data_IF_601432951200
#
_entry.id   IF_601432951200
#
_cell.length_a   1.000
_cell.length_b   1.000
_cell.length_c   1.000
_cell.angle_alpha   90.00
_cell.angle_beta   90.00
_cell.angle_gamma   90.00
#
_symmetry.space_group_name_H-M   'P 1'
#
loop_
_entity.id
_entity.type
_entity.pdbx_description
1 polymer ?
#
# COMPACT_ATOMS: atom_id res chain seq x y z
N UNK A 1 7.27 27.62 12.50
CA UNK A 1 7.22 28.24 11.23
C UNK A 1 6.79 26.78 10.31
N UNK A 2 5.52 26.63 10.00
CA UNK A 2 5.44 25.83 8.88
C UNK A 2 6.50 25.78 7.89
N UNK A 3 7.13 25.20 7.65
CA UNK A 3 8.23 25.10 6.58
C UNK A 3 7.69 24.17 5.25
N UNK A 4 7.25 25.19 4.43
CA UNK A 4 6.38 24.48 3.07
C UNK A 4 7.72 23.79 2.61
N UNK A 5 6.76 22.26 1.92
CA UNK A 5 7.72 21.02 1.99
C UNK A 5 8.13 21.15 0.65
N UNK A 6 9.34 20.81 0.28
CA UNK A 6 10.07 21.25 -1.20
C UNK A 6 9.61 19.98 -2.16
N UNK A 7 9.05 18.78 -1.13
CA UNK A 7 8.59 17.54 -1.75
C UNK A 7 7.40 16.61 -1.47
N UNK A 8 6.69 16.15 -1.70
CA UNK A 8 5.70 15.79 -1.45
C UNK A 8 5.69 13.99 -1.40
N UNK A 9 5.60 13.12 -0.80
CA UNK A 9 5.96 11.56 -1.50
C UNK A 9 4.95 10.50 -0.21
N UNK A 10 4.34 9.99 -0.85
CA UNK A 10 3.32 8.73 -0.40
C UNK A 10 4.23 7.74 -0.44
N UNK A 11 3.75 7.18 1.27
CA UNK A 11 4.67 6.16 0.96
C UNK A 11 4.80 4.96 0.27
N UNK A 12 3.23 4.50 -0.74
CA UNK A 12 3.23 3.54 -1.84
C UNK A 12 4.11 4.24 -2.86
N UNK A 13 4.84 5.02 -2.94
CA UNK A 13 5.36 5.35 -4.30
C UNK A 13 6.76 5.42 -3.60
N UNK A 14 7.52 5.40 -1.97
CA UNK A 14 7.99 4.73 -2.12
C UNK A 14 8.29 3.53 -2.55
N UNK A 15 7.55 2.64 -2.28
CA UNK A 15 7.32 1.15 -2.81
C UNK A 15 7.90 0.74 -4.14
N UNK A 16 6.89 1.91 -4.88
CA UNK A 16 7.23 2.20 -6.52
C UNK A 16 8.95 1.91 -6.83
N UNK A 17 9.30 2.87 -6.63
CA UNK A 17 10.63 3.55 -6.92
C UNK A 17 11.66 2.01 -6.49
N UNK A 18 11.44 1.55 -5.14
CA UNK A 18 11.85 0.64 -4.40
C UNK A 18 12.25 -0.63 -5.49
N UNK A 19 10.85 -1.09 -6.54
CA UNK A 19 10.85 -1.72 -7.20
C UNK A 19 11.44 -1.62 -8.45
N UNK A 20 11.43 -0.49 -8.74
CA UNK A 20 12.19 0.29 -9.88
C UNK A 20 14.07 -0.11 -9.78
N UNK A 21 14.42 0.30 -8.14
CA UNK A 21 16.03 0.11 -8.42
C UNK A 21 16.23 -1.17 -7.97
N UNK A 22 15.41 -2.05 -7.60
CA UNK A 22 15.12 -3.65 -7.78
C UNK A 22 14.89 -4.55 -8.76
N UNK A 23 14.77 -4.23 -10.14
CA UNK A 23 14.12 -4.83 -11.32
C UNK A 23 14.43 -6.15 -11.40
N UNK A 24 15.50 -6.07 -11.27
CA UNK A 24 16.86 -7.66 -11.63
C UNK A 24 16.55 -8.12 -10.70
N UNK A 25 16.48 -8.00 -9.52
CA UNK A 25 15.97 -8.83 -8.60
C UNK A 25 15.00 -9.39 -8.48
N UNK A 26 13.72 -8.21 -9.10
CA UNK A 26 12.46 -9.03 -9.53
C UNK A 26 12.13 -9.65 -10.01
N UNK A 27 12.97 -9.53 -11.40
CA UNK A 27 12.88 -10.56 -12.68
C UNK A 27 13.52 -11.39 -12.47
N UNK A 28 14.62 -11.69 -11.58
CA UNK A 28 15.18 -13.25 -11.58
C UNK A 28 14.40 -13.52 -10.73
N UNK A 29 13.59 -13.56 -9.37
CA UNK A 29 12.39 -13.89 -8.83
C UNK A 29 11.58 -14.47 -9.41
N UNK A 30 10.85 -14.01 -10.87
CA UNK A 30 10.00 -14.39 -11.39
C UNK A 30 10.09 -15.00 -12.50
N UNK A 31 11.36 -15.12 -12.98
CA UNK A 31 11.35 -15.27 -14.27
C UNK A 31 12.88 -16.14 -14.53
N UNK A 32 14.11 -15.83 -13.87
CA UNK A 32 15.06 -16.30 -13.81
C UNK A 32 15.31 -17.97 -14.03
N UNK A 33 14.83 -18.60 -13.60
CA UNK A 33 14.30 -20.23 -14.16
C UNK A 33 13.15 -20.12 -15.66
N UNK A 34 13.10 -19.06 -16.05
CA UNK A 34 11.69 -19.62 -17.23
C UNK A 34 12.46 -19.69 -18.69
N UNK A 35 12.24 -20.99 -19.13
CA UNK A 35 12.88 -20.87 -20.41
C UNK A 35 12.23 -20.14 -21.79
N UNK A 36 11.48 -19.06 -21.21
CA UNK A 36 10.35 -18.50 -22.25
C UNK A 36 10.12 -17.57 -21.20
N UNK A 37 10.59 -16.26 -20.79
CA UNK A 37 10.44 -15.14 -19.83
C UNK A 37 9.54 -14.27 -21.20
N UNK A 38 8.62 -13.77 -20.62
CA UNK A 38 7.42 -12.74 -20.84
C UNK A 38 8.16 -11.54 -21.98
N UNK A 39 9.52 -10.94 -21.17
CA UNK A 39 10.11 -9.79 -20.85
C UNK A 39 11.53 -10.16 -20.53
N UNK A 40 13.12 -9.51 -21.56
CA UNK A 40 14.48 -9.45 -20.98
C UNK A 40 14.21 -8.84 -19.89
N UNK A 41 15.58 -8.60 -19.08
CA UNK A 41 15.78 -8.08 -17.61
C UNK A 41 15.57 -6.48 -18.15
N UNK A 42 16.46 -6.12 -19.39
CA UNK A 42 16.51 -4.92 -19.67
C UNK A 42 15.15 -4.30 -19.87
N UNK A 43 13.79 -5.31 -20.55
CA UNK A 43 12.82 -4.65 -20.85
C UNK A 43 11.97 -4.77 -19.78
N UNK A 44 12.21 -5.50 -18.69
CA UNK A 44 11.47 -5.01 -17.56
C UNK A 44 11.85 -4.29 -16.65
N UNK A 45 13.32 -3.74 -16.80
CA UNK A 45 14.03 -2.44 -16.07
C UNK A 45 13.42 -1.27 -16.69
N UNK A 46 13.12 -1.40 -18.04
CA UNK A 46 12.49 -0.05 -18.56
C UNK A 46 11.10 0.04 -18.64
N UNK A 47 10.24 -0.86 -18.04
CA UNK A 47 8.86 -1.31 -17.74
C UNK A 47 8.82 -0.44 -16.71
N UNK A 48 9.68 -1.14 -15.52
CA UNK A 48 9.59 -0.24 -14.03
C UNK A 48 9.64 1.03 -13.85
N UNK A 49 10.64 1.61 -14.61
CA UNK A 49 10.66 2.74 -15.38
C UNK A 49 9.73 3.83 -15.39
N UNK A 50 9.43 3.02 -16.44
CA UNK A 50 8.35 3.92 -17.07
C UNK A 50 6.60 3.59 -16.37
N UNK A 51 6.73 2.70 -15.56
CA UNK A 51 5.41 2.76 -14.34
C UNK A 51 5.54 3.68 -13.38
N UNK A 52 7.19 3.72 -13.12
CA UNK A 52 7.42 4.67 -12.03
C UNK A 52 6.98 6.16 -12.20
N UNK A 53 7.47 6.73 -13.40
CA UNK A 53 7.07 7.63 -13.42
C UNK A 53 5.24 8.02 -14.30
N UNK A 54 5.19 7.06 -14.26
CA UNK A 54 3.47 6.75 -14.50
C UNK A 54 2.80 7.33 -12.99
N UNK A 55 3.01 6.66 -12.35
CA UNK A 55 2.47 6.73 -10.89
C UNK A 55 3.03 8.40 -9.83
N UNK A 56 4.22 8.63 -10.31
CA UNK A 56 4.77 10.16 -10.25
C UNK A 56 3.55 10.91 -10.80
N UNK A 57 3.47 10.73 -11.81
CA UNK A 57 2.71 11.55 -12.81
C UNK A 57 0.76 11.15 -12.06
N UNK A 58 0.50 10.42 -11.65
CA UNK A 58 -1.02 10.07 -11.07
C UNK A 58 -1.61 9.39 -12.41
N UNK A 59 -0.72 8.81 -13.39
CA UNK A 59 -1.61 8.10 -14.01
C UNK A 59 -2.97 7.32 -14.04
N UNK A 60 -3.86 7.53 -14.48
CA UNK A 60 -5.06 6.15 -14.02
C UNK A 60 -4.63 5.18 -14.28
N UNK A 61 -4.60 4.02 -13.33
CA UNK A 61 -4.10 2.30 -14.13
C UNK A 61 -5.33 1.64 -13.40
N UNK A 62 -5.87 0.78 -14.27
CA UNK A 62 -6.49 0.00 -14.04
C UNK A 62 -6.43 -1.76 -13.88
N UNK A 63 -6.35 -2.09 -12.49
CA UNK A 63 -5.52 -3.60 -11.81
C UNK A 63 -6.75 -3.90 -11.05
N UNK A 64 -7.66 -5.26 -11.61
CA UNK A 64 -8.19 -6.41 -10.55
C UNK A 64 -8.03 -6.82 -9.42
N UNK A 65 -6.17 -6.69 -9.25
CA UNK A 65 -5.73 -6.63 -7.81
C UNK A 65 -5.94 -5.72 -7.13
N UNK A 66 -5.60 -4.51 -7.03
CA UNK A 66 -5.45 -3.19 -6.56
C UNK A 66 -7.21 -3.03 -6.32
N UNK A 67 -8.60 -3.02 -7.13
CA UNK A 67 -9.54 -2.90 -6.97
C UNK A 67 -10.01 -4.20 -6.37
N UNK A 68 -9.33 -5.45 -6.10
CA UNK A 68 -9.91 -6.91 -4.92
C UNK A 68 -9.41 -6.34 -3.68
N UNK A 69 -8.32 -5.77 -3.62
CA UNK A 69 -7.50 -4.92 -2.36
C UNK A 69 -8.43 -3.83 -1.61
N UNK A 70 -9.10 -2.87 -2.45
CA UNK A 70 -9.96 -1.87 -2.16
C UNK A 70 -10.72 -1.97 -1.47
N UNK A 71 -12.04 -2.84 -2.64
CA UNK A 71 -13.01 -3.58 -2.35
C UNK A 71 -13.13 -4.72 -1.16
N UNK A 72 -12.14 -4.78 -0.26
CA UNK A 72 -11.99 -5.85 0.55
C UNK A 72 -11.71 -4.80 2.28
N UNK A 73 -11.06 -4.34 2.03
CA UNK A 73 -10.74 -2.85 2.68
C UNK A 73 -11.87 -2.23 3.07
N UNK A 74 -12.96 -2.14 2.55
CA UNK A 74 -13.91 -0.96 2.28
C UNK A 74 -15.27 -1.78 2.81
N UNK A 75 -14.94 -3.23 3.00
CA UNK A 75 -16.07 -4.33 3.31
C UNK A 75 -15.70 -4.04 4.93
N UNK A 76 -14.63 -4.14 5.26
CA UNK A 76 -13.78 -4.12 6.76
C UNK A 76 -14.48 -3.07 7.21
N UNK A 77 -14.35 -2.05 6.82
CA UNK A 77 -14.18 -0.72 7.46
C UNK A 77 -15.77 -0.32 7.71
N UNK A 78 -16.98 -0.90 6.51
CA UNK A 78 -18.25 -0.62 6.58
C UNK A 78 -18.66 -1.55 7.62
N UNK A 79 -18.12 -2.75 7.92
CA UNK A 79 -18.62 -3.95 8.99
C UNK A 79 -18.10 -3.33 10.68
N UNK A 80 -16.84 -2.41 10.74
CA UNK A 80 -16.35 -1.94 12.20
C UNK A 80 -17.08 -0.63 12.46
N UNK A 81 -17.37 0.25 11.52
CA UNK A 81 -17.75 1.55 11.50
C UNK A 81 -19.45 0.99 11.23
N UNK A 82 -20.13 0.39 10.54
CA UNK A 82 -21.49 -0.64 10.84
C UNK A 82 -22.20 0.62 10.26
N UNK A 83 -21.51 1.10 8.97
CA UNK A 83 -21.98 1.77 7.73
C UNK A 83 -22.12 1.64 6.74
N UNK A 84 -22.73 1.99 5.51
CA UNK A 84 -22.73 1.53 4.19
C UNK A 84 -21.91 2.28 3.34
N UNK A 85 -21.14 1.35 2.29
CA UNK A 85 -20.06 2.16 1.56
C UNK A 85 -20.34 3.24 0.50
N UNK A 86 -19.69 4.35 0.78
CA UNK A 86 -20.13 5.41 -0.35
C UNK A 86 -19.52 5.88 -1.44
N UNK A 87 -18.88 4.47 -1.83
CA UNK A 87 -17.62 4.20 -3.18
C UNK A 87 -17.94 3.17 -3.90
N UNK A 88 -18.66 2.03 -3.06
CA UNK A 88 -19.23 1.03 -3.98
C UNK A 88 -20.59 -0.02 -3.68
N UNK A 89 -21.41 -0.51 -4.29
CA UNK A 89 -22.01 -1.16 -3.71
C UNK A 89 -21.77 -2.62 -3.32
N UNK A 90 -22.32 -2.82 -2.18
CA UNK A 90 -22.02 -3.84 -1.09
C UNK A 90 -23.55 -4.50 -0.97
N UNK A 91 -23.06 -6.32 -0.93
CA UNK A 91 -24.69 -6.84 -0.54
C UNK A 91 -23.92 -8.18 -0.40
N UNK A 92 -25.25 -8.56 0.62
CA UNK A 92 -24.95 -9.98 1.31
C UNK A 92 -25.10 -11.17 -0.44
N UNK A 93 -24.16 -12.25 0.09
CA UNK A 93 -24.27 -13.34 -1.21
C UNK A 93 -24.86 -14.56 -0.14
N UNK A 94 -25.83 -14.83 -0.62
CA UNK A 94 -26.72 -16.64 -0.31
C UNK A 94 -26.28 -17.79 -1.26
N UNK A 95 -26.55 -18.42 -0.41
CA UNK A 95 -26.57 -20.31 -2.07
C UNK A 95 -28.34 -20.24 -2.02
N UNK A 96 -28.22 -20.78 -2.68
CA UNK A 96 -29.86 -21.22 -3.13
C UNK A 96 -30.75 -21.71 -1.90
N UNK A 97 -30.13 -22.57 -1.07
CA UNK A 97 -30.76 -23.00 0.34
C UNK A 97 -30.97 -21.44 1.44
N UNK A 98 -30.65 -20.67 1.24
CA UNK A 98 -30.98 -19.33 2.41
C UNK A 98 -29.68 -19.25 3.13
N UNK A 99 -28.87 -19.68 2.89
CA UNK A 99 -27.51 -19.66 3.55
C UNK A 99 -26.37 -18.30 3.04
N UNK A 100 -25.66 -17.20 4.41
CA UNK A 100 -25.09 -16.84 4.01
C UNK A 100 -23.92 -17.18 3.58
N UNK A 101 -22.90 -17.19 3.26
CA UNK A 101 -21.75 -17.32 2.52
C UNK A 101 -20.63 -16.07 2.15
N UNK A 102 -21.14 -15.67 1.96
CA UNK A 102 -20.42 -13.97 1.66
C UNK A 102 -20.95 -12.64 1.11
N UNK A 103 -20.03 -11.72 1.34
CA UNK A 103 -20.23 -10.37 1.15
C UNK A 103 -19.81 -10.06 -0.58
N UNK A 104 -20.85 -9.49 -1.36
CA UNK A 104 -20.27 -9.24 -2.36
C UNK A 104 -20.27 -7.75 -3.03
N UNK A 105 -19.40 -7.54 -3.46
CA UNK A 105 -18.78 -5.64 -3.98
C UNK A 105 -18.90 -5.79 -5.13
N UNK A 106 -19.53 -4.49 -5.70
CA UNK A 106 -19.49 -3.87 -7.24
C UNK A 106 -18.46 -2.72 -7.19
N UNK A 107 -17.22 -2.78 -7.87
CA UNK A 107 -16.30 -1.93 -7.44
C UNK A 107 -15.56 -1.41 -9.24
N UNK A 108 -15.57 -0.50 -9.99
CA UNK A 108 -14.95 -0.30 -11.41
C UNK A 108 -15.44 -1.32 -12.22
N UNK A 109 -16.90 -2.02 -12.24
CA UNK A 109 -17.50 -2.59 -13.29
C UNK A 109 -16.87 -4.16 -12.67
N UNK A 110 -16.36 -4.58 -11.95
CA UNK A 110 -15.90 -5.53 -10.90
C UNK A 110 -16.64 -6.40 -10.04
N UNK A 111 -16.61 -7.78 -10.04
CA UNK A 111 -17.57 -8.06 -8.67
C UNK A 111 -16.59 -9.05 -8.31
N UNK A 112 -16.68 -8.58 -6.93
CA UNK A 112 -15.54 -9.27 -5.99
C UNK A 112 -16.49 -9.98 -4.48
N UNK A 113 -16.72 -11.52 -4.60
CA UNK A 113 -17.22 -12.07 -3.69
C UNK A 113 -16.03 -12.81 -2.48
N UNK A 114 -16.19 -11.98 -1.02
CA UNK A 114 -15.35 -12.79 -0.08
C UNK A 114 -15.82 -13.33 0.95
N UNK A 115 -15.35 -14.47 1.63
CA UNK A 115 -16.15 -15.72 2.41
C UNK A 115 -16.53 -14.78 3.50
N UNK A 116 -18.10 -15.03 3.84
CA UNK A 116 -18.37 -13.88 5.13
C UNK A 116 -17.47 -13.88 6.41
N UNK A 117 -16.75 -15.72 6.35
CA UNK A 117 -16.17 -16.00 7.57
C UNK A 117 -14.74 -15.23 7.69
N UNK A 118 -14.12 -14.62 6.62
CA UNK A 118 -12.80 -13.85 6.39
C UNK A 118 -13.42 -12.17 7.09
N UNK A 119 -14.27 -12.05 6.21
CA UNK A 119 -14.90 -10.55 6.24
C UNK A 119 -15.00 -10.59 7.95
N UNK A 120 -15.38 -11.55 8.52
CA UNK A 120 -15.85 -11.08 10.01
C UNK A 120 -14.17 -11.31 10.77
N UNK A 121 -13.53 -12.30 10.28
CA UNK A 121 -12.05 -12.40 11.37
C UNK A 121 -11.50 -10.96 11.27
N UNK A 122 -11.57 -10.45 10.23
CA UNK A 122 -10.83 -9.42 9.84
C UNK A 122 -11.47 -8.02 10.66
N UNK A 123 -12.66 -8.17 10.38
CA UNK A 123 -13.37 -7.45 10.88
C UNK A 123 -13.28 -6.98 12.91
N UNK A 124 -13.32 -8.26 13.49
CA UNK A 124 -13.55 -8.58 14.55
C UNK A 124 -11.85 -8.39 14.87
N UNK A 125 -11.19 -8.44 14.32
CA UNK A 125 -9.30 -8.00 15.22
C UNK A 125 -9.55 -6.47 15.03
N UNK A 126 -9.90 -5.93 14.10
CA UNK A 126 -9.88 -4.39 14.11
C UNK A 126 -11.20 -3.65 14.40
N UNK A 127 -11.37 -4.54 15.62
CA UNK A 127 -13.09 -3.87 16.34
C UNK A 127 -12.48 -2.47 17.26
N UNK A 128 -12.93 -1.71 17.15
CA UNK A 128 -13.02 -0.28 17.53
C UNK A 128 -11.21 0.50 17.23
N UNK A 129 -11.06 0.02 15.82
CA UNK A 129 -9.98 1.00 14.81
C UNK A 129 -10.77 2.06 14.47
N UNK A 130 -9.89 2.85 14.39
CA UNK A 130 -9.72 4.05 13.51
C UNK A 130 -9.88 3.47 12.00
N UNK A 131 -10.44 3.92 11.08
CA UNK A 131 -10.00 3.05 9.99
C UNK A 131 -10.23 4.32 8.92
N UNK A 132 -8.99 4.63 8.00
CA UNK A 132 -8.59 5.33 7.14
C UNK A 132 -7.90 6.48 7.71
N UNK A 133 -7.14 6.06 8.13
CA UNK A 133 -6.49 7.48 9.08
C UNK A 133 -5.38 8.02 8.26
N UNK A 134 -5.82 9.41 8.08
CA UNK A 134 -4.50 10.18 7.08
C UNK A 134 -3.80 10.33 7.78
N UNK A 135 -2.43 9.91 7.77
CA UNK A 135 -1.19 10.69 8.28
C UNK A 135 -0.16 11.47 7.17
N UNK A 136 0.71 12.11 8.08
CA UNK A 136 1.59 13.10 7.33
C UNK A 136 2.53 13.66 8.49
N UNK A 137 3.90 13.90 8.03
CA UNK A 137 5.03 14.83 9.13
C UNK A 137 5.84 14.89 7.63
N UNK A 138 6.62 16.05 8.38
CA UNK A 138 8.05 16.65 7.73
C UNK A 138 9.15 15.93 7.64
N UNK A 139 9.98 15.29 7.01
CA UNK A 139 11.22 14.37 6.93
C UNK A 139 12.21 15.87 6.57
N UNK A 140 12.76 15.96 7.28
CA UNK A 140 14.11 16.87 7.38
C UNK A 140 15.06 16.09 5.97
N UNK A 141 15.67 16.64 5.26
CA UNK A 141 16.80 16.12 4.08
C UNK A 141 18.12 16.52 3.37
N UNK A 142 19.11 16.71 2.95
CA UNK A 142 19.89 17.11 2.46
C UNK A 142 19.56 18.12 1.22
N UNK A 143 18.36 17.83 1.09
CA UNK A 143 17.68 18.45 -0.66
C UNK A 143 16.86 19.27 0.04
N UNK A 144 16.55 19.29 1.15
CA UNK A 144 15.01 19.81 1.15
C UNK A 144 14.14 19.36 2.06
N UNK A 145 12.92 19.85 3.01
CA UNK A 145 11.88 19.15 3.78
C UNK A 145 11.52 18.40 2.72
N UNK A 146 11.23 17.17 2.62
CA UNK A 146 10.02 16.34 2.20
C UNK A 146 8.71 16.27 3.20
N UNK A 147 7.45 16.18 2.91
CA UNK A 147 5.82 15.94 3.16
C UNK A 147 6.09 14.69 3.12
N UNK A 148 6.48 13.60 3.98
CA UNK A 148 6.18 12.20 3.99
C UNK A 148 4.55 11.36 4.27
N UNK A 149 4.06 10.95 3.70
CA UNK A 149 2.70 10.84 4.10
C UNK A 149 1.64 9.87 3.45
N UNK A 150 0.39 9.43 3.97
CA UNK A 150 -0.10 7.99 3.83
C UNK A 150 -2.06 8.09 4.76
N UNK A 151 -2.14 6.76 4.12
CA UNK A 151 -3.86 6.52 4.86
C UNK A 151 -3.48 5.21 5.26
N UNK A 152 -3.65 4.86 6.64
CA UNK A 152 -3.36 4.17 7.30
C UNK A 152 -4.88 3.12 7.56
N UNK A 153 -5.13 2.15 6.93
CA UNK A 153 -5.76 1.31 6.90
C UNK A 153 -6.40 1.37 8.24
N UNK A 154 -6.09 1.01 9.05
CA UNK A 154 -7.06 0.18 10.79
C UNK A 154 -5.64 0.99 11.59
N UNK A 155 -6.17 2.42 12.45
CA UNK A 155 -5.06 2.48 13.40
C UNK A 155 -5.72 2.14 14.89
N UNK A 156 -5.11 0.83 15.38
CA UNK A 156 -5.17 0.64 16.91
C UNK A 156 -4.97 1.31 17.80
N UNK A 157 -5.05 1.48 19.32
CA UNK A 157 -4.28 2.28 20.44
C UNK A 157 -2.79 1.78 20.37
N UNK A 158 -2.56 0.74 20.26
CA UNK A 158 -1.03 0.40 20.03
C UNK A 158 -0.34 -0.19 18.85
N UNK A 159 -0.78 -0.06 18.24
CA UNK A 159 -0.65 -0.77 16.43
C UNK A 159 -1.10 0.02 15.13
N UNK A 160 -0.71 0.16 14.33
CA UNK A 160 -1.12 0.44 12.95
C UNK A 160 -1.36 -0.87 11.61
N UNK A 161 -2.06 -0.76 11.32
CA UNK A 161 -2.42 -2.18 10.26
C UNK A 161 -2.40 -1.63 9.15
N UNK A 162 -2.22 -2.62 8.20
CA UNK A 162 -2.40 -2.59 6.71
C UNK A 162 -2.74 -3.88 6.23
N UNK A 163 -4.24 -3.33 5.10
CA UNK A 163 -4.27 -4.90 4.98
C UNK A 163 -4.37 -4.68 3.58
N UNK A 164 -3.22 -6.43 3.71
CA UNK A 164 -3.09 -6.94 1.95
C UNK A 164 -3.94 -7.90 1.13
N UNK A 165 -3.74 -8.01 0.14
CA UNK A 165 -4.28 -9.22 -0.39
C UNK A 165 -3.42 -9.61 -1.65
N UNK A 166 -2.85 -10.61 -1.62
CA UNK A 166 -1.86 -10.99 -2.51
C UNK A 166 -2.06 -13.21 -3.05
N UNK A 167 -1.57 -12.64 -4.65
CA UNK A 167 -1.86 -14.14 -5.07
C UNK A 167 -1.00 -14.89 -4.99
N UNK A 168 0.11 -14.63 -4.13
CA UNK A 168 1.38 -16.09 -3.43
C UNK A 168 2.22 -15.09 -2.32
N UNK A 169 1.76 -15.93 -1.42
CA UNK A 169 2.60 -14.90 0.17
C UNK A 169 3.91 -16.19 0.37
N UNK A 170 5.18 -15.38 0.80
CA UNK A 170 6.49 -15.94 0.98
C UNK A 170 6.65 -14.89 2.38
N UNK A 171 7.29 -15.07 3.72
CA UNK A 171 7.43 -14.91 4.75
C UNK A 171 8.22 -13.65 4.04
N UNK A 172 8.38 -12.61 4.14
CA UNK A 172 9.10 -10.91 4.22
C UNK A 172 8.87 -10.49 3.26
N UNK A 173 7.65 -10.74 2.63
CA UNK A 173 6.78 -9.71 0.97
C UNK A 173 7.00 -8.64 1.14
N UNK A 174 6.78 -8.15 2.36
CA UNK A 174 6.10 -6.41 2.65
C UNK A 174 7.89 -6.42 3.31
N UNK A 175 8.31 -6.86 3.62
CA UNK A 175 9.67 -6.18 4.55
C UNK A 175 10.80 -5.15 3.60
N UNK A 176 10.53 -4.34 2.34
CA UNK A 176 11.20 -3.55 1.48
C UNK A 176 10.10 -2.51 1.37
N UNK A 177 8.63 -2.37 2.25
CA UNK A 177 7.68 -1.81 1.82
C UNK A 177 8.05 -0.71 2.67
N UNK A 178 7.30 0.27 2.44
CA UNK A 178 7.74 1.81 3.57
C UNK A 178 6.95 2.37 4.30
N UNK A 179 5.47 1.47 4.53
CA UNK A 179 4.58 2.46 4.97
C UNK A 179 4.73 1.99 6.53
N UNK A 180 4.99 0.39 6.50
CA UNK A 180 6.16 0.50 8.22
C UNK A 180 7.31 1.38 8.51
N UNK A 181 7.19 2.33 8.01
CA UNK A 181 8.15 3.64 7.93
C UNK A 181 7.88 4.54 7.95
N UNK A 182 7.30 5.16 7.07
CA UNK A 182 6.29 6.16 7.23
C UNK A 182 5.36 6.27 7.91
N UNK A 183 4.26 5.40 8.46
CA UNK A 183 2.70 5.50 9.10
C UNK A 183 3.14 5.75 11.02
N UNK A 184 4.68 4.87 11.54
CA UNK A 184 5.39 5.29 12.81
C UNK A 184 5.84 6.52 12.24
N UNK A 185 6.59 6.82 11.39
CA UNK A 185 7.04 8.34 11.93
C UNK A 185 6.13 9.35 11.82
N UNK A 186 5.34 9.24 10.99
CA UNK A 186 4.25 10.47 11.05
C UNK A 186 3.08 10.44 12.30
N UNK A 187 3.12 9.19 13.14
CA UNK A 187 2.52 9.01 14.07
C UNK A 187 3.43 10.08 15.53
N UNK A 188 4.89 9.37 15.22
CA UNK A 188 5.38 10.07 16.43
C UNK A 188 5.63 11.37 16.28
N UNK A 189 5.89 11.85 15.17
CA UNK A 189 6.04 13.76 14.76
C UNK A 189 4.79 14.52 14.90
N UNK A 190 3.55 13.74 15.52
CA UNK A 190 2.43 13.94 15.41
C UNK A 190 2.16 13.84 17.00
N UNK A 191 2.72 13.46 18.02
CA UNK A 191 2.61 13.44 19.39
C UNK A 191 1.91 12.25 19.75
N UNK A 192 1.92 10.76 18.92
CA UNK A 192 1.49 9.68 18.91
C UNK A 192 2.35 8.76 18.77
N UNK A 193 3.06 7.87 19.93
CA UNK A 193 4.02 6.56 19.88
C UNK A 193 3.81 5.22 19.67
N UNK A 194 3.24 5.16 18.64
CA UNK A 194 2.72 3.58 18.37
C UNK A 194 3.38 3.48 17.17
N UNK A 195 4.80 1.94 17.49
CA UNK A 195 5.53 1.72 17.07
C UNK A 195 5.49 0.28 16.01
N UNK A 196 4.04 0.12 16.61
CA UNK A 196 3.94 -1.59 16.05
C UNK A 196 3.29 -1.42 14.70
N UNK A 197 3.88 -2.14 13.75
CA UNK A 197 3.20 -2.10 12.67
C UNK A 197 2.80 -3.32 12.42
N UNK A 198 1.79 -4.14 11.91
CA UNK A 198 1.12 -4.97 11.09
C UNK A 198 0.43 -4.82 9.19
N UNK A 199 1.36 -5.74 8.61
CA UNK A 199 0.62 -6.16 7.44
C UNK A 199 -0.64 -7.60 7.83
N UNK A 200 -1.31 -7.20 7.69
CA UNK A 200 -2.64 -8.48 7.84
C UNK A 200 -2.75 -8.72 6.46
N UNK A 201 -2.35 -10.49 5.90
CA UNK A 201 -2.50 -10.27 4.71
C UNK A 201 -3.56 -11.79 4.52
N UNK A 202 -4.43 -11.45 3.27
CA UNK A 202 -5.17 -12.37 2.94
C UNK A 202 -4.36 -12.95 1.71
N UNK A 203 -3.78 -14.92 1.50
CA UNK A 203 -3.83 -15.31 0.25
C UNK A 203 -4.83 -15.51 -0.89
N UNK A 204 -4.99 -15.34 -1.87
CA UNK A 204 -5.97 -15.70 -3.12
C UNK A 204 -5.52 -16.60 -3.70
N UNK A 205 -5.84 -17.85 -3.92
CA UNK A 205 -5.42 -18.46 -5.28
C UNK A 205 -6.16 -17.81 -6.52
N UNK A 206 -5.61 -18.16 -7.70
CA UNK A 206 -6.05 -17.97 -9.38
C UNK A 206 -7.74 -18.01 -9.27
N UNK A 207 -8.58 -18.67 -8.68
CA UNK A 207 -9.75 -19.08 -8.49
C UNK A 207 -10.85 -17.86 -8.00
N UNK A 208 -10.29 -16.85 -7.19
CA UNK A 208 -10.54 -16.30 -5.80
C UNK A 208 -10.85 -17.21 -4.80
N UNK A 209 -10.04 -18.23 -4.15
CA UNK A 209 -10.31 -18.33 -2.86
C UNK A 209 -9.34 -18.37 -1.97
N UNK A 210 -9.41 -17.92 -0.84
CA UNK A 210 -8.53 -17.45 0.17
C UNK A 210 -7.74 -19.33 0.44
N UNK A 211 -6.46 -18.77 0.03
CA UNK A 211 -5.39 -19.81 0.81
C UNK A 211 -5.39 -20.12 1.99
N UNK A 212 -4.91 -18.72 2.91
CA UNK A 212 -4.77 -18.88 4.08
C UNK A 212 -4.35 -17.05 4.24
N UNK A 213 -4.70 -17.02 5.71
CA UNK A 213 -3.99 -15.47 6.32
C UNK A 213 -3.04 -15.75 6.59
N UNK A 214 -2.44 -14.40 6.71
CA UNK A 214 -0.84 -14.36 7.27
C UNK A 214 -0.53 -12.90 8.18
N UNK A 215 0.12 -12.77 9.40
CA UNK A 215 0.27 -11.46 9.99
C UNK A 215 2.31 -11.24 9.81
N UNK A 216 2.63 -10.09 9.16
CA UNK A 216 3.74 -9.58 9.37
C UNK A 216 4.14 -8.32 10.25
N UNK A 217 4.50 -8.21 11.60
CA UNK A 217 5.40 -7.83 12.23
C UNK A 217 6.35 -6.86 12.25
N UNK A 218 6.10 -5.68 11.84
CA UNK A 218 7.30 -4.57 12.08
C UNK A 218 7.51 -3.87 13.13
N UNK A 219 8.59 -3.48 13.68
CA UNK A 219 8.35 -3.00 15.43
C UNK A 219 9.76 -1.87 14.98
N UNK A 220 8.79 -0.10 14.72
CA UNK A 220 9.34 1.08 13.80
C UNK A 220 10.55 1.09 15.36
N UNK A 221 11.99 1.51 14.92
CA UNK A 221 12.64 1.80 15.52
C UNK A 221 13.33 3.65 15.44
N UNK A 222 12.92 4.76 15.97
CA UNK A 222 13.81 5.87 15.36
C UNK A 222 14.89 6.27 15.04
N UNK A 223 16.11 4.83 15.70
CA UNK A 223 17.03 5.48 15.15
C UNK A 223 17.51 4.52 14.09
N UNK A 224 17.05 3.42 14.08
CA UNK A 224 17.36 2.58 12.84
C UNK A 224 16.42 3.22 11.69
N UNK A 225 15.34 3.48 11.73
CA UNK A 225 14.01 4.08 10.57
C UNK A 225 14.10 4.88 10.23
N UNK A 226 14.62 5.93 10.68
CA UNK A 226 14.44 7.55 10.25
C UNK A 226 15.63 7.68 9.21
N UNK A 227 17.01 7.43 9.93
CA UNK A 227 18.19 7.40 8.74
C UNK A 227 17.80 6.56 7.36
N UNK A 228 17.05 4.84 7.60
CA UNK A 228 16.46 4.02 5.82
C UNK A 228 15.80 5.41 5.14
N UNK A 229 14.73 6.06 5.87
CA UNK A 229 13.73 6.61 5.17
C UNK A 229 14.09 7.48 4.87
N UNK A 230 15.03 8.91 5.82
CA UNK A 230 15.57 9.61 4.93
C UNK A 230 16.18 9.55 3.80
N UNK A 231 17.09 8.61 3.82
CA UNK A 231 18.14 7.56 2.82
C UNK A 231 17.63 7.81 1.57
N UNK A 232 16.57 6.97 1.36
CA UNK A 232 15.56 6.80 0.19
C UNK A 232 14.63 7.33 -0.48
N UNK A 233 14.39 8.45 0.65
CA UNK A 233 13.54 9.80 0.05
C UNK A 233 14.88 10.48 -0.21
N UNK A 234 15.63 11.03 0.05
CA UNK A 234 17.15 11.28 -0.89
C UNK A 234 17.59 10.90 -2.02
N UNK A 235 17.55 9.27 -2.11
CA UNK A 235 18.10 9.17 -3.59
C UNK A 235 16.20 8.88 -4.88
N UNK A 236 15.32 8.84 -4.12
CA UNK A 236 14.46 9.03 -4.75
C UNK A 236 14.27 10.51 -4.99
N UNK A 237 14.26 11.47 -4.22
CA UNK A 237 14.87 13.00 -4.86
C UNK A 237 15.88 13.44 -6.04
N UNK A 238 16.97 12.82 -5.89
CA UNK A 238 17.82 12.66 -7.09
C UNK A 238 17.42 12.26 -8.62
N UNK A 239 16.41 10.85 -8.54
CA UNK A 239 15.96 10.44 -9.18
C UNK A 239 14.49 11.26 -9.70
N UNK A 240 13.97 12.07 -8.83
CA UNK A 240 13.34 13.24 -10.02
C UNK A 240 13.65 14.21 -10.43
N UNK A 241 14.59 14.75 -9.85
CA UNK A 241 15.38 16.03 -10.70
C UNK A 241 16.29 15.57 -11.70
N UNK A 242 17.13 14.17 -12.14
CA UNK A 242 17.54 13.85 -13.14
C UNK A 242 15.96 13.81 -13.99
N UNK A 243 15.28 13.37 -13.87
CA UNK A 243 14.06 12.88 -14.67
C UNK A 243 12.85 14.51 -14.35
N UNK A 244 13.45 15.30 -14.12
CA UNK A 244 12.33 16.59 -13.72
C UNK A 244 11.51 16.45 -15.03
N UNK A 245 12.00 16.88 -16.18
CA UNK A 245 11.06 16.90 -17.92
C UNK A 245 10.07 15.87 -17.91
N UNK A 246 10.19 14.97 -17.62
CA UNK A 246 9.15 14.03 -17.16
C UNK A 246 7.61 13.97 -16.67
N UNK A 247 8.35 14.89 -15.38
CA UNK A 247 7.35 14.67 -14.41
C UNK A 247 6.68 15.90 -14.69
N UNK A 248 5.10 15.99 -15.24
CA UNK A 248 3.95 16.28 -15.42
C UNK A 248 2.95 16.95 -13.88
N UNK A 249 2.65 15.81 -12.99
CA UNK A 249 2.01 15.89 -11.81
C UNK A 249 3.38 16.73 -10.95
N UNK A 250 3.06 18.12 -10.83
CA UNK A 250 3.60 19.28 -9.57
C UNK A 250 3.73 19.15 -8.29
N UNK A 251 2.71 18.54 -7.89
CA UNK A 251 2.35 18.25 -6.08
C UNK A 251 3.50 17.71 -5.84
N UNK A 252 4.27 16.81 -6.65
CA UNK A 252 5.57 15.60 -5.83
C UNK A 252 6.58 16.75 -5.89
N UNK A 253 6.54 18.00 -6.26
CA UNK A 253 8.07 19.03 -6.31
C UNK A 253 7.51 19.96 -5.69
N UNK A 254 6.50 20.19 -4.79
CA UNK A 254 6.19 21.12 -3.96
C UNK A 254 4.69 22.03 -4.52
N UNK A 255 4.56 21.89 -5.85
CA UNK A 255 3.99 22.54 -6.02
C UNK A 255 2.84 22.79 -5.95
N UNK A 256 1.58 23.33 -6.68
CA UNK A 256 0.22 23.36 -6.84
C UNK A 256 -0.10 22.73 -7.91
N UNK A 257 -1.13 22.05 -8.32
CA UNK A 257 -1.41 22.01 -9.80
C UNK A 257 -2.82 22.18 -10.11
#
# INVERSE_FOLDING_TARGET
MNQQPKYRIYATLLDAFGAYLNSDVIWDKYWGWSENPPHTPEEFHEQQFQELIDRINRKPFDSEAADRGTAFNEIIDCMIENRKSSIMEISKAYHDDGKLYGIKAVYNNRTFTFHIDLCREFANYYKGALTQQRVEAILPTAYGSVLVYGLIDELMPTSVHDIKTTGSYTVGKFKDHHQHLVYPYALMKNGSDVRTFEYNIVEFNKGGYVVDTYTETYVFNPERDIPILTNHCEEFIRFLEENRELITDKKILGGEN
#
